data_IF_145617754043
#
_entry.id   IF_145617754043
#
_cell.length_a   1.000
_cell.length_b   1.000
_cell.length_c   1.000
_cell.angle_alpha   90.00
_cell.angle_beta   90.00
_cell.angle_gamma   90.00
#
_symmetry.space_group_name_H-M   'P 1'
#
loop_
_entity.id
_entity.type
_entity.pdbx_description
1 polymer ?
#
# COMPACT_ATOMS: atom_id res chain seq x y z
N UNK A 1 14.43 12.95 0.34
CA UNK A 1 14.80 11.73 0.50
C UNK A 1 14.47 10.46 -0.78
N UNK A 2 15.28 10.15 -1.26
CA UNK A 2 14.67 8.96 -2.72
C UNK A 2 13.93 7.43 -2.37
N UNK A 3 12.81 7.42 -2.62
CA UNK A 3 12.83 6.12 -2.33
C UNK A 3 13.30 4.89 -2.75
N UNK A 4 13.17 4.17 -1.97
CA UNK A 4 14.45 3.26 -1.97
C UNK A 4 13.20 2.26 -3.92
N UNK A 5 14.60 2.39 -4.46
CA UNK A 5 13.97 1.25 -5.68
C UNK A 5 15.00 0.01 -6.21
N UNK A 6 14.49 -0.71 -6.58
CA UNK A 6 14.82 -2.60 -6.59
C UNK A 6 15.87 -2.26 -7.53
N UNK A 7 17.14 -2.85 -7.23
CA UNK A 7 18.06 -3.31 -8.09
C UNK A 7 17.84 -3.98 -9.06
N UNK A 8 18.51 -4.47 -10.27
CA UNK A 8 18.17 -5.38 -11.50
C UNK A 8 18.46 -6.33 -10.47
N UNK A 9 19.59 -6.93 -9.93
CA UNK A 9 19.62 -8.22 -8.95
C UNK A 9 18.71 -8.23 -8.08
N UNK A 10 17.98 -7.09 -7.47
CA UNK A 10 16.38 -7.77 -6.42
C UNK A 10 15.28 -7.94 -7.54
N UNK A 11 15.62 -7.83 -8.67
CA UNK A 11 14.26 -7.87 -9.56
C UNK A 11 14.90 -8.89 -10.22
N UNK A 12 15.77 -9.79 -10.80
CA UNK A 12 15.75 -11.47 -11.03
C UNK A 12 16.13 -12.20 -10.01
N UNK A 13 16.06 -11.67 -8.96
CA UNK A 13 15.95 -13.18 -7.92
C UNK A 13 14.20 -13.03 -7.59
N UNK A 14 13.62 -11.86 -7.59
CA UNK A 14 12.04 -12.11 -7.74
C UNK A 14 11.73 -12.86 -9.17
N UNK A 15 12.02 -12.14 -10.05
CA UNK A 15 11.38 -13.39 -11.06
C UNK A 15 11.74 -14.24 -11.30
N UNK A 16 13.17 -15.01 -10.63
CA UNK A 16 13.95 -16.53 -10.72
C UNK A 16 12.81 -17.27 -9.53
N UNK A 17 12.54 -16.42 -8.07
CA UNK A 17 11.84 -16.99 -7.81
C UNK A 17 10.10 -17.70 -7.95
N UNK A 18 9.99 -16.14 -8.40
CA UNK A 18 8.53 -16.96 -9.44
C UNK A 18 8.62 -17.73 -10.40
N UNK A 19 9.62 -18.22 -11.25
CA UNK A 19 9.80 -18.91 -11.78
C UNK A 19 9.56 -20.39 -11.23
N UNK A 20 10.71 -20.53 -10.55
CA UNK A 20 10.65 -21.39 -9.23
C UNK A 20 9.61 -21.86 -8.75
N UNK A 21 8.58 -21.12 -8.46
CA UNK A 21 7.21 -21.25 -7.35
C UNK A 21 6.17 -21.57 -8.84
N UNK A 22 6.25 -21.55 -9.94
CA UNK A 22 5.61 -21.75 -10.80
C UNK A 22 5.87 -22.83 -11.97
N UNK A 23 7.29 -23.84 -11.61
CA UNK A 23 7.70 -25.10 -11.70
C UNK A 23 7.22 -25.95 -10.72
N UNK A 24 7.35 -25.53 -9.65
CA UNK A 24 6.52 -26.69 -8.63
C UNK A 24 5.36 -26.30 -7.90
N UNK A 25 4.15 -25.46 -8.15
CA UNK A 25 3.26 -25.28 -7.62
C UNK A 25 2.68 -26.31 -7.90
N UNK A 26 2.31 -27.09 -9.02
CA UNK A 26 1.42 -28.63 -9.07
C UNK A 26 1.74 -29.38 -7.91
N UNK A 27 2.78 -30.01 -6.95
CA UNK A 27 3.47 -30.86 -6.20
C UNK A 27 2.41 -30.21 -5.21
N UNK A 28 1.95 -28.52 -4.80
CA UNK A 28 1.37 -28.15 -3.80
C UNK A 28 -0.14 -28.37 -4.04
N UNK A 29 -0.96 -28.30 -5.06
CA UNK A 29 -1.93 -28.90 -5.48
C UNK A 29 -2.22 -30.32 -5.38
N UNK A 30 -1.70 -31.18 -6.08
CA UNK A 30 -1.44 -32.65 -5.77
C UNK A 30 -1.18 -32.80 -4.25
N UNK A 31 -0.73 -32.44 -3.56
CA UNK A 31 -0.72 -32.47 -2.15
C UNK A 31 -1.72 -32.38 -1.65
N UNK A 32 -2.64 -31.79 -2.05
CA UNK A 32 -3.84 -30.96 -0.94
C UNK A 32 -3.99 -30.02 -0.18
N UNK A 33 -2.52 -29.67 0.17
CA UNK A 33 -2.50 -28.67 1.20
C UNK A 33 -3.20 -27.63 0.65
N UNK A 34 -2.97 -27.16 -0.30
CA UNK A 34 -3.70 -26.03 -1.16
C UNK A 34 -5.17 -25.55 -0.39
N UNK A 35 -6.15 -26.68 -0.41
CA UNK A 35 -7.42 -26.05 -0.56
C UNK A 35 -8.24 -27.43 0.70
N UNK A 36 -7.58 -28.45 0.98
CA UNK A 36 -7.81 -29.30 1.74
C UNK A 36 -8.41 -30.57 1.12
N UNK A 37 -8.35 -30.37 -0.44
CA UNK A 37 -9.29 -31.84 -1.75
C UNK A 37 -7.81 -32.01 -2.30
N UNK A 38 -7.95 -33.36 -2.75
CA UNK A 38 -7.22 -33.91 -3.77
C UNK A 38 -8.00 -33.34 -5.37
N UNK A 39 -8.30 -32.50 -5.47
CA UNK A 39 -8.95 -32.31 -6.87
C UNK A 39 -8.29 -30.79 -7.20
N UNK A 40 -8.39 -30.77 -8.79
CA UNK A 40 -7.86 -30.02 -9.23
C UNK A 40 -7.83 -28.05 -8.67
N UNK A 41 -7.35 -27.95 -8.06
CA UNK A 41 -6.87 -26.09 -7.36
C UNK A 41 -6.19 -25.96 -8.20
N UNK A 42 -6.99 -24.54 -8.84
CA UNK A 42 -6.04 -23.52 -9.46
C UNK A 42 -5.75 -22.43 -8.61
N UNK A 43 -4.35 -21.98 -8.59
CA UNK A 43 -3.32 -20.67 -7.61
C UNK A 43 -4.43 -19.56 -8.11
N UNK A 44 -5.86 -19.34 -7.82
CA UNK A 44 -6.63 -18.17 -8.01
C UNK A 44 -6.06 -17.55 -6.77
N UNK A 45 -5.02 -16.33 -6.25
CA UNK A 45 -4.75 -15.66 -5.39
C UNK A 45 -4.52 -14.84 -6.27
N UNK A 46 -5.41 -13.56 -6.16
CA UNK A 46 -4.91 -12.27 -6.94
C UNK A 46 -3.66 -11.51 -6.68
N UNK A 47 -3.34 -11.72 -5.54
CA UNK A 47 -1.62 -11.17 -5.15
C UNK A 47 -0.94 -11.88 -5.64
N UNK A 48 -1.07 -13.34 -5.97
CA UNK A 48 0.08 -13.74 -6.63
C UNK A 48 0.30 -13.29 -8.07
N UNK A 49 -0.67 -13.63 -8.86
CA UNK A 49 -1.43 -13.16 -10.10
C UNK A 49 -0.27 -11.80 -10.31
N UNK A 50 -0.65 -10.58 -9.80
CA UNK A 50 0.24 -9.24 -9.40
C UNK A 50 1.41 -9.10 -9.20
N UNK A 51 1.94 -10.36 -8.50
CA UNK A 51 3.72 -10.41 -8.89
C UNK A 51 3.93 -10.83 -10.08
N UNK A 52 3.25 -11.61 -11.13
CA UNK A 52 3.54 -11.23 -12.44
C UNK A 52 4.11 -10.48 -13.32
N UNK A 53 3.51 -9.28 -12.59
CA UNK A 53 3.44 -7.69 -13.26
C UNK A 53 4.55 -6.89 -12.40
N UNK A 54 4.82 -7.19 -11.10
CA UNK A 54 5.75 -6.43 -10.02
C UNK A 54 6.55 -6.38 -10.83
N UNK A 55 7.48 -7.12 -11.16
CA UNK A 55 9.02 -7.15 -11.70
C UNK A 55 9.18 -6.43 -12.87
N UNK A 56 8.04 -5.81 -14.14
CA UNK A 56 8.04 -5.43 -14.77
C UNK A 56 7.60 -3.81 -14.71
N UNK A 57 6.71 -4.11 -13.57
CA UNK A 57 6.29 -2.42 -13.15
C UNK A 57 7.38 -1.69 -12.68
N UNK A 58 8.34 -2.39 -11.46
CA UNK A 58 9.47 -1.83 -11.11
C UNK A 58 10.47 -1.55 -12.03
N UNK A 59 10.57 -1.96 -13.27
CA UNK A 59 11.70 -1.50 -14.31
C UNK A 59 11.00 -0.36 -15.40
N UNK A 60 9.78 -0.16 -15.51
CA UNK A 60 9.32 0.73 -15.82
C UNK A 60 8.85 2.02 -15.59
N UNK A 61 8.42 2.01 -13.92
CA UNK A 61 7.83 3.25 -13.13
C UNK A 61 8.52 3.59 -12.21
N UNK A 62 9.68 2.51 -12.06
CA UNK A 62 10.96 2.94 -10.64
C UNK A 62 10.62 2.31 -9.31
N UNK A 63 10.06 3.83 -8.43
CA UNK A 63 10.53 3.13 -7.19
C UNK A 63 8.77 2.70 -6.62
N UNK A 64 8.27 1.41 -6.43
CA UNK A 64 7.28 0.71 -5.94
C UNK A 64 6.30 1.43 -4.87
N UNK A 65 6.84 1.97 -3.86
CA UNK A 65 6.56 2.86 -2.88
C UNK A 65 5.52 3.72 -3.11
N UNK A 66 5.82 4.66 -4.68
CA UNK A 66 5.17 5.93 -4.94
C UNK A 66 3.87 5.55 -5.09
N UNK A 67 3.44 3.84 -5.56
CA UNK A 67 2.31 3.27 -5.69
C UNK A 67 1.72 2.79 -4.97
N UNK A 68 2.00 2.93 -3.58
CA UNK A 68 1.50 2.74 -2.57
C UNK A 68 0.35 3.11 -1.98
N UNK A 69 -0.37 2.69 -1.44
CA UNK A 69 -2.31 3.03 -0.60
C UNK A 69 -1.57 3.63 0.36
N UNK A 70 -0.57 3.24 0.96
CA UNK A 70 0.34 3.65 2.67
C UNK A 70 -0.09 5.22 2.65
N UNK A 71 0.17 6.24 1.88
CA UNK A 71 -0.13 7.52 2.02
C UNK A 71 -1.44 7.51 2.05
N UNK A 72 -1.99 7.32 1.04
CA UNK A 72 -3.71 7.53 1.05
C UNK A 72 -4.20 7.06 2.18
N UNK A 73 -4.23 5.65 2.71
CA UNK A 73 -4.82 5.25 4.36
C UNK A 73 -4.24 6.75 5.65
N UNK A 74 -2.71 6.45 5.58
CA UNK A 74 -2.36 7.67 6.14
C UNK A 74 -3.02 9.19 6.41
N UNK A 75 -3.33 9.62 4.98
CA UNK A 75 -4.25 10.65 4.88
C UNK A 75 -5.76 10.71 5.08
N UNK A 76 -6.44 9.28 5.09
CA UNK A 76 -7.78 8.94 5.42
C UNK A 76 -7.97 9.22 7.21
N UNK A 77 -6.84 8.52 7.85
CA UNK A 77 -6.56 8.53 8.93
C UNK A 77 -6.98 9.71 9.71
N UNK A 78 -5.86 10.68 9.31
CA UNK A 78 -5.78 11.80 9.82
C UNK A 78 -6.70 12.97 9.30
N UNK A 79 -7.01 12.74 8.13
CA UNK A 79 -7.94 13.92 7.52
C UNK A 79 -9.35 13.30 7.76
N UNK A 80 -9.98 12.06 7.54
CA UNK A 80 -11.27 11.92 8.20
C UNK A 80 -11.21 11.19 9.49
N UNK A 81 -10.24 9.81 9.96
CA UNK A 81 -11.01 9.40 10.86
C UNK A 81 -10.46 10.08 12.12
N UNK A 82 -9.46 10.81 12.50
CA UNK A 82 -9.39 11.95 13.41
C UNK A 82 -9.90 13.00 13.77
N UNK A 83 -10.59 13.71 12.61
CA UNK A 83 -11.24 14.78 12.90
C UNK A 83 -13.44 14.27 12.69
N UNK A 84 -13.20 13.15 12.76
CA UNK A 84 -14.91 12.55 13.15
C UNK A 84 -15.03 12.10 13.92
N UNK A 85 -13.92 11.18 14.85
CA UNK A 85 -13.85 11.37 16.09
C UNK A 85 -13.91 12.33 17.17
N UNK A 86 -13.28 13.04 16.50
CA UNK A 86 -13.10 14.52 17.65
C UNK A 86 -15.09 15.49 17.11
N UNK A 87 -15.39 14.76 16.49
CA UNK A 87 -16.82 15.43 16.24
C UNK A 87 -17.54 14.84 17.26
N UNK A 88 -18.89 15.49 17.16
CA UNK A 88 -20.37 15.02 17.99
C UNK A 88 -20.63 13.79 17.12
N UNK A 89 -20.64 13.70 16.03
CA UNK A 89 -21.05 12.65 15.38
C UNK A 89 -22.58 12.94 14.49
N UNK A 90 -22.97 14.08 14.51
CA UNK A 90 -23.84 14.13 14.09
C UNK A 90 -23.27 15.68 12.71
N UNK A 91 -23.77 15.85 11.71
CA UNK A 91 -23.54 16.66 10.27
C UNK A 91 -22.55 16.52 10.59
N UNK A 92 -21.36 15.52 10.57
CA UNK A 92 -20.00 15.74 11.04
C UNK A 92 -19.10 16.53 9.66
N UNK A 93 -19.60 15.88 8.58
CA UNK A 93 -19.11 16.82 7.24
C UNK A 93 -18.78 18.18 7.98
N UNK A 94 -19.68 18.93 8.13
CA UNK A 94 -19.29 20.17 8.74
C UNK A 94 -18.11 20.56 9.71
N UNK A 95 -18.45 19.60 10.92
CA UNK A 95 -17.74 19.70 11.74
C UNK A 95 -16.26 19.13 11.44
N UNK A 96 -15.77 17.81 10.82
CA UNK A 96 -14.67 17.47 9.60
C UNK A 96 -13.80 18.66 9.21
N UNK A 97 -14.50 19.50 8.21
CA UNK A 97 -14.07 20.66 7.64
C UNK A 97 -13.32 21.87 8.40
N UNK A 98 -14.14 22.35 9.68
CA UNK A 98 -13.79 22.97 10.44
C UNK A 98 -12.89 22.72 11.50
N UNK A 99 -12.76 21.43 11.45
CA UNK A 99 -11.79 20.57 12.40
C UNK A 99 -10.62 21.08 11.51
N UNK A 100 -10.18 20.57 10.54
CA UNK A 100 -9.10 20.76 9.36
C UNK A 100 -8.76 22.17 9.38
N UNK A 101 -9.38 23.01 8.87
CA UNK A 101 -9.19 24.82 9.13
C UNK A 101 -8.31 25.15 9.81
N UNK A 102 -9.04 24.83 11.53
CA UNK A 102 -8.57 25.05 12.39
C UNK A 102 -6.65 24.56 12.16
N UNK A 103 -6.41 23.18 12.06
CA UNK A 103 -5.66 22.43 12.21
C UNK A 103 -4.51 23.00 11.54
N UNK A 104 -4.76 23.52 10.02
CA UNK A 104 -3.73 23.91 9.36
C UNK A 104 -3.82 25.63 9.32
N UNK A 105 -4.62 26.50 10.04
CA UNK A 105 -4.66 27.51 10.85
C UNK A 105 -3.50 27.37 11.63
N UNK A 106 -3.40 27.17 12.67
CA UNK A 106 -2.72 26.65 13.99
C UNK A 106 -1.11 26.48 13.41
N UNK A 107 -1.08 25.09 12.34
CA UNK A 107 0.26 24.87 11.60
C UNK A 107 0.72 25.97 10.92
N UNK A 108 0.30 26.51 10.14
CA UNK A 108 0.46 27.60 9.19
C UNK A 108 1.04 29.04 10.38
N UNK A 109 0.37 29.41 10.95
CA UNK A 109 0.81 30.31 12.26
C UNK A 109 2.28 30.05 13.36
N UNK A 110 2.13 28.64 13.74
CA UNK A 110 3.62 27.91 14.05
C UNK A 110 4.33 28.18 13.04
N UNK A 111 4.71 27.65 11.61
CA UNK A 111 5.68 27.79 10.77
C UNK A 111 6.21 29.80 10.41
N UNK A 112 5.05 30.45 10.63
CA UNK A 112 5.63 31.90 10.12
C UNK A 112 6.27 32.28 11.59
N UNK A 113 5.93 31.89 12.60
CA UNK A 113 6.72 31.89 13.97
C UNK A 113 7.93 31.06 14.08
N UNK A 114 8.35 30.28 13.64
CA UNK A 114 9.56 29.39 13.16
C UNK A 114 10.92 30.25 12.07
N UNK A 115 10.08 30.48 10.96
CA UNK A 115 10.18 31.43 10.00
C UNK A 115 11.17 32.80 9.78
N UNK A 116 10.32 33.39 11.12
CA UNK A 116 10.69 34.70 11.45
C UNK A 116 11.92 34.74 12.28
N UNK A 117 12.27 34.03 13.35
CA UNK A 117 13.20 33.86 13.80
C UNK A 117 14.65 33.54 13.20
#
# INVERSE_FOLDING_TARGET
>A
AQFDCHSSVSLSKLEASLSLFHENKMALVESGVRDGSDVESEFRIPKLELMQHVGLQAKRLGSLPQYSTEQVERCHVIMAKEPYRASNRKDFERQVCRYLDRHEKVALFSLYLELKE
#
